data_IF_566607737155
#
_entry.id   IF_566607737155
#
_cell.length_a   1.000
_cell.length_b   1.000
_cell.length_c   1.000
_cell.angle_alpha   90.00
_cell.angle_beta   90.00
_cell.angle_gamma   90.00
#
_symmetry.space_group_name_H-M   'P 1'
#
loop_
_entity.id
_entity.type
_entity.pdbx_description
1 polymer ?
#
# COMPACT_ATOMS: atom_id res chain seq x y z
N UNK A 1 14.69 13.18 37.57
CA UNK A 1 14.86 12.32 36.23
C UNK A 1 13.95 13.57 35.40
N UNK A 2 14.16 14.77 34.74
CA UNK A 2 13.22 15.83 34.82
C UNK A 2 12.17 14.89 33.60
N UNK A 3 10.61 15.31 33.68
CA UNK A 3 9.75 15.00 33.12
C UNK A 3 9.75 15.18 31.35
N UNK A 4 10.19 16.40 31.13
CA UNK A 4 10.17 16.57 29.59
C UNK A 4 11.73 15.75 28.89
N UNK A 5 12.36 15.37 29.72
CA UNK A 5 13.17 14.38 29.28
C UNK A 5 12.65 12.59 28.90
N UNK A 6 11.74 12.34 29.31
CA UNK A 6 10.95 10.85 29.63
C UNK A 6 10.22 11.61 27.95
N UNK A 7 9.28 13.05 27.85
CA UNK A 7 8.08 13.13 26.73
C UNK A 7 9.11 13.13 25.42
N UNK A 8 10.21 13.33 25.93
CA UNK A 8 10.97 13.77 24.77
C UNK A 8 11.80 12.00 23.93
N UNK A 9 12.59 11.57 24.83
CA UNK A 9 12.10 10.22 24.51
C UNK A 9 11.21 9.22 24.11
N UNK A 10 10.11 9.09 24.59
CA UNK A 10 8.55 8.59 23.89
C UNK A 10 8.54 9.31 22.77
N UNK A 11 8.45 10.44 22.30
CA UNK A 11 8.68 11.04 21.06
C UNK A 11 9.08 10.20 20.07
N UNK A 12 10.69 10.11 20.49
CA UNK A 12 11.83 9.97 19.68
C UNK A 12 11.33 8.65 19.09
N UNK A 13 10.96 8.18 20.03
CA UNK A 13 10.76 6.14 19.93
C UNK A 13 9.38 6.20 18.77
N UNK A 14 8.20 7.06 19.07
CA UNK A 14 7.55 7.31 18.28
C UNK A 14 7.59 7.23 17.05
N UNK A 15 8.71 8.51 16.53
CA UNK A 15 9.08 8.79 15.46
C UNK A 15 9.51 7.75 14.79
N UNK A 16 10.57 6.51 15.67
CA UNK A 16 11.45 5.37 14.64
C UNK A 16 10.51 4.65 14.24
N UNK A 17 9.24 4.81 15.60
CA UNK A 17 7.87 3.41 14.92
C UNK A 17 7.20 3.97 13.87
N UNK A 18 7.17 5.13 13.14
CA UNK A 18 6.31 5.36 12.24
C UNK A 18 7.29 5.40 11.12
N UNK A 19 8.40 5.56 10.92
CA UNK A 19 9.61 5.18 9.67
C UNK A 19 9.75 3.97 9.36
N UNK A 20 9.80 2.86 10.49
CA UNK A 20 9.98 1.47 10.58
C UNK A 20 8.43 1.33 9.57
N UNK A 21 7.64 1.72 10.01
CA UNK A 21 6.16 0.99 9.41
C UNK A 21 6.12 1.64 8.11
N UNK A 22 7.01 3.04 7.62
CA UNK A 22 6.74 3.55 6.28
C UNK A 22 8.05 2.10 5.59
N UNK A 23 8.89 1.80 5.96
CA UNK A 23 9.95 0.91 5.24
C UNK A 23 9.32 -0.63 5.27
N UNK A 24 8.76 -0.70 6.38
CA UNK A 24 7.89 -2.28 6.27
C UNK A 24 6.96 -2.52 5.40
N UNK A 25 6.27 -1.11 5.05
CA UNK A 25 5.04 -1.04 3.59
C UNK A 25 5.59 -1.30 2.54
N UNK A 26 6.93 -0.30 2.65
CA UNK A 26 8.07 -0.11 0.75
C UNK A 26 8.29 -1.80 0.93
N UNK A 27 9.05 -2.54 1.68
CA UNK A 27 9.78 -4.27 1.75
C UNK A 27 7.78 -4.80 1.04
N UNK A 28 6.73 -4.27 1.70
CA UNK A 28 5.77 -5.33 1.31
C UNK A 28 5.54 -5.47 0.22
N UNK A 29 5.26 -3.87 -0.71
CA UNK A 29 4.76 -3.45 -2.04
C UNK A 29 5.79 -4.45 -2.82
N UNK A 30 6.95 -4.34 -2.48
CA UNK A 30 8.24 -4.75 -3.40
C UNK A 30 7.95 -6.44 -3.59
N UNK A 31 7.74 -6.96 -2.11
CA UNK A 31 7.42 -8.70 -2.19
C UNK A 31 6.01 -8.96 -3.14
N UNK A 32 5.08 -8.13 -2.92
CA UNK A 32 4.36 -8.53 -3.75
C UNK A 32 4.17 -7.76 -5.16
N UNK A 33 4.89 -7.30 -5.64
CA UNK A 33 5.00 -6.91 -7.06
C UNK A 33 6.01 -8.20 -7.63
N UNK A 34 7.33 -8.86 -6.36
CA UNK A 34 8.12 -9.43 -7.10
C UNK A 34 7.31 -11.08 -7.31
N UNK A 35 6.31 -11.78 -6.78
CA UNK A 35 4.92 -12.17 -6.70
C UNK A 35 4.79 -12.31 -8.24
N UNK A 36 4.01 -11.33 -8.40
CA UNK A 36 3.33 -11.01 -9.00
C UNK A 36 4.11 -11.22 -10.52
N UNK A 37 5.54 -10.84 -10.36
CA UNK A 37 6.25 -10.59 -11.69
C UNK A 37 7.05 -12.40 -11.83
N UNK A 38 7.02 -13.40 -10.68
CA UNK A 38 7.51 -14.47 -10.76
C UNK A 38 6.01 -14.97 -11.47
N UNK A 39 4.74 -15.09 -11.47
CA UNK A 39 3.53 -15.54 -11.97
C UNK A 39 3.60 -15.27 -13.47
N UNK A 40 3.79 -14.34 -13.82
CA UNK A 40 3.92 -13.55 -15.01
C UNK A 40 4.75 -14.69 -15.95
N UNK A 41 5.98 -14.46 -15.35
CA UNK A 41 7.36 -15.18 -15.53
C UNK A 41 7.21 -16.44 -16.18
N UNK A 42 6.07 -17.40 -14.95
CA UNK A 42 5.66 -18.51 -15.41
C UNK A 42 4.82 -18.70 -16.50
N UNK A 43 3.97 -17.92 -16.59
CA UNK A 43 3.02 -17.81 -17.72
C UNK A 43 3.62 -17.89 -19.15
N UNK A 44 4.89 -16.96 -19.17
CA UNK A 44 5.60 -16.92 -20.43
C UNK A 44 6.19 -17.52 -20.44
N UNK A 45 6.90 -18.68 -19.54
CA UNK A 45 7.78 -20.31 -19.88
C UNK A 45 6.84 -20.98 -20.47
N UNK A 46 6.27 -21.19 -19.57
CA UNK A 46 5.44 -22.61 -19.91
C UNK A 46 4.11 -22.54 -20.29
N UNK A 47 3.74 -22.90 -21.51
CA UNK A 47 2.90 -22.71 -22.82
C UNK A 47 1.22 -23.81 -21.80
N UNK A 48 2.05 -24.36 -21.45
CA UNK A 48 0.78 -25.54 -21.27
C UNK A 48 -0.41 -25.25 -19.69
N UNK A 49 0.46 -23.96 -18.80
CA UNK A 49 -0.10 -23.83 -17.68
C UNK A 49 -1.68 -23.28 -18.27
N UNK A 50 -2.67 -23.66 -17.48
CA UNK A 50 -4.13 -23.15 -17.70
C UNK A 50 -4.00 -21.66 -16.96
N UNK A 51 -4.16 -20.62 -17.44
CA UNK A 51 -4.01 -19.15 -17.64
C UNK A 51 -4.98 -18.78 -16.39
N UNK A 52 -5.86 -19.75 -16.00
CA UNK A 52 -6.72 -19.53 -14.71
C UNK A 52 -5.81 -20.27 -13.39
N UNK A 53 -5.50 -20.80 -13.33
CA UNK A 53 -4.26 -20.91 -12.46
C UNK A 53 -3.33 -20.14 -11.86
N UNK A 54 -3.22 -19.07 -12.95
CA UNK A 54 -2.21 -18.50 -12.45
C UNK A 54 -3.10 -17.11 -12.19
N UNK A 55 -4.02 -16.77 -12.81
CA UNK A 55 -5.01 -15.46 -13.23
C UNK A 55 -5.46 -15.10 -11.80
N UNK A 56 -6.25 -16.38 -11.20
CA UNK A 56 -6.84 -16.20 -9.63
C UNK A 56 -5.64 -16.28 -8.63
N UNK A 57 -4.00 -16.91 -8.23
CA UNK A 57 -3.66 -16.29 -7.51
C UNK A 57 -3.12 -14.50 -7.57
N UNK A 58 -3.15 -14.16 -9.19
CA UNK A 58 -2.78 -13.00 -8.85
C UNK A 58 -3.63 -12.01 -8.54
N UNK A 59 -5.15 -12.40 -8.71
CA UNK A 59 -6.01 -11.25 -8.27
C UNK A 59 -5.95 -11.88 -6.72
N UNK A 60 -5.66 -12.51 -5.99
CA UNK A 60 -5.76 -12.66 -4.64
C UNK A 60 -5.02 -12.04 -4.07
N UNK A 61 -3.51 -11.61 -4.49
CA UNK A 61 -2.26 -11.27 -4.27
C UNK A 61 -2.64 -9.98 -4.30
N UNK A 62 -3.18 -9.57 -5.69
CA UNK A 62 -3.24 -7.90 -5.39
C UNK A 62 -4.56 -7.61 -4.54
N UNK A 63 -5.11 -8.11 -4.33
CA UNK A 63 -6.86 -7.55 -3.14
C UNK A 63 -5.83 -7.76 -1.90
N UNK A 64 -5.12 -8.79 -1.32
CA UNK A 64 -4.52 -8.59 -0.28
C UNK A 64 -3.31 -7.42 -0.17
N UNK A 65 -2.64 -6.94 -1.36
CA UNK A 65 -1.96 -6.00 -1.42
C UNK A 65 -2.77 -4.86 -1.13
N UNK A 66 -3.58 -4.51 -1.58
CA UNK A 66 -5.06 -3.07 -2.07
C UNK A 66 -5.23 -2.91 -0.11
N UNK A 67 -5.60 -4.28 0.54
CA UNK A 67 -6.01 -4.35 1.95
C UNK A 67 -4.80 -4.07 2.89
N UNK A 68 -3.31 -4.34 2.68
CA UNK A 68 -2.57 -4.47 3.07
C UNK A 68 -2.03 -2.79 3.48
N UNK A 69 -2.27 -2.22 1.97
CA UNK A 69 -1.86 -0.64 1.89
C UNK A 69 -2.71 0.38 2.63
N UNK A 70 -4.06 -0.36 2.47
CA UNK A 70 -5.12 0.70 3.35
C UNK A 70 -5.04 0.65 5.01
N UNK A 71 -4.64 -0.38 5.50
CA UNK A 71 -4.60 -0.84 6.89
C UNK A 71 -3.20 -0.01 6.90
N UNK A 72 -2.26 0.09 6.41
CA UNK A 72 -0.63 1.34 6.73
C UNK A 72 -1.18 2.54 6.57
N UNK A 73 -2.45 2.78 6.01
CA UNK A 73 -2.79 4.35 5.29
C UNK A 73 -3.60 4.28 6.85
N UNK A 74 -4.09 3.61 7.87
CA UNK A 74 -5.02 4.18 8.78
C UNK A 74 -4.36 3.98 9.82
N UNK A 75 -3.21 3.37 9.76
CA UNK A 75 -2.32 3.19 11.25
C UNK A 75 -1.54 4.06 10.98
N UNK A 76 -1.00 4.92 10.43
CA UNK A 76 -0.01 6.25 9.52
C UNK A 76 -1.17 7.34 10.20
N UNK A 77 -2.18 7.27 9.54
CA UNK A 77 -3.48 8.44 10.14
C UNK A 77 -3.28 8.45 11.55
N UNK A 78 -3.59 7.03 12.36
CA UNK A 78 -3.36 7.32 14.00
C UNK A 78 -2.25 7.36 14.64
N UNK A 79 -1.55 7.01 13.80
CA UNK A 79 0.21 7.48 14.54
C UNK A 79 0.38 8.58 14.15
N UNK A 80 0.43 9.69 13.58
CA UNK A 80 0.47 10.53 13.47
C UNK A 80 -0.78 11.76 14.39
N UNK A 81 -1.69 11.58 14.61
CA UNK A 81 -2.73 11.97 15.63
C UNK A 81 -1.96 11.62 17.00
N UNK A 82 -1.55 10.79 16.90
CA UNK A 82 -1.29 10.77 18.72
C UNK A 82 0.13 11.79 18.40
N UNK A 83 1.12 11.32 17.98
CA UNK A 83 2.09 12.48 17.48
C UNK A 83 2.09 13.78 17.40
N UNK A 84 0.58 14.13 17.60
CA UNK A 84 0.02 15.93 16.94
C UNK A 84 -0.36 16.33 18.39
N UNK A 85 -0.98 15.17 19.50
CA UNK A 85 -1.65 15.20 20.71
C UNK A 85 -0.10 15.01 21.52
N UNK A 86 0.81 14.65 21.41
CA UNK A 86 1.94 14.49 21.94
C UNK A 86 3.08 16.20 21.95
N UNK A 87 2.59 16.54 20.56
CA UNK A 87 3.19 18.26 20.19
C UNK A 87 2.86 19.28 21.16
N UNK A 88 1.26 19.08 21.78
CA UNK A 88 0.51 19.78 22.10
C UNK A 88 0.91 20.45 23.31
N UNK A 89 2.34 19.51 24.11
CA UNK A 89 3.12 19.72 25.38
C UNK A 89 3.85 20.20 25.18
N UNK A 90 4.56 20.04 23.96
CA UNK A 90 5.87 20.95 23.47
C UNK A 90 5.90 22.87 22.81
N UNK A 91 6.77 23.49 23.04
CA UNK A 91 6.58 24.88 22.68
C UNK A 91 7.08 24.99 21.20
N UNK A 92 6.98 23.81 20.62
CA UNK A 92 8.01 23.96 18.97
C UNK A 92 6.94 22.46 18.88
N UNK A 93 6.40 22.52 17.62
CA UNK A 93 5.30 21.52 17.14
C UNK A 93 5.71 21.12 15.54
N UNK A 94 6.62 20.32 15.56
CA UNK A 94 7.44 20.05 14.39
C UNK A 94 6.42 19.79 13.12
N UNK A 95 5.77 18.40 13.91
CA UNK A 95 5.37 17.96 12.68
C UNK A 95 3.78 18.27 12.32
N UNK A 96 3.34 19.09 13.45
CA UNK A 96 1.61 20.06 12.63
C UNK A 96 2.74 21.27 12.01
N UNK A 97 3.47 21.87 11.68
CA UNK A 97 4.37 22.92 11.36
C UNK A 97 4.41 22.16 9.99
N UNK A 98 4.96 21.31 10.07
CA UNK A 98 5.58 20.67 8.71
C UNK A 98 3.94 20.07 7.92
N UNK A 99 3.40 19.78 8.59
CA UNK A 99 2.04 19.38 7.79
C UNK A 99 1.05 20.62 7.22
N UNK A 100 1.30 21.43 7.96
CA UNK A 100 0.95 22.86 7.56
C UNK A 100 1.31 23.37 6.68
N UNK A 101 2.90 23.05 6.33
CA UNK A 101 3.82 23.81 5.13
C UNK A 101 3.05 23.08 3.85
N UNK A 102 3.24 21.24 4.11
CA UNK A 102 2.99 20.82 2.81
C UNK A 102 1.46 21.01 2.57
N UNK A 103 0.22 21.62 3.20
CA UNK A 103 -1.10 21.52 3.17
C UNK A 103 -0.79 22.40 2.30
N UNK A 104 -0.15 23.73 2.51
CA UNK A 104 -0.47 25.10 2.00
C UNK A 104 0.35 25.36 0.55
N UNK A 105 1.59 24.79 0.44
CA UNK A 105 1.95 24.09 -0.63
C UNK A 105 1.65 22.92 -1.74
N UNK A 106 0.87 22.43 -1.61
CA UNK A 106 -0.28 21.41 -1.97
C UNK A 106 -1.48 22.10 -3.00
N UNK A 107 -0.70 22.98 -4.22
CA UNK A 107 -1.29 23.38 -5.22
C UNK A 107 -1.95 22.02 -5.87
N UNK A 108 -3.14 22.27 -6.93
CA UNK A 108 -4.47 21.29 -6.94
C UNK A 108 -3.65 19.85 -7.91
N UNK A 109 -2.42 19.94 -7.97
CA UNK A 109 -1.85 18.77 -8.86
C UNK A 109 -0.48 17.66 -8.43
N UNK A 110 -0.41 17.88 -6.68
CA UNK A 110 0.59 16.61 -6.30
C UNK A 110 -0.09 15.35 -5.90
N UNK A 111 0.25 14.61 -7.46
CA UNK A 111 -0.46 13.09 -7.17
C UNK A 111 0.33 12.79 -5.69
N UNK A 112 -0.38 12.34 -4.80
CA UNK A 112 0.52 11.69 -3.53
C UNK A 112 1.15 10.66 -3.98
N UNK A 113 2.09 10.24 -4.20
CA UNK A 113 3.17 9.14 -4.10
C UNK A 113 2.34 7.79 -3.08
N UNK A 114 1.46 7.84 -2.69
CA UNK A 114 0.28 6.76 -2.37
C UNK A 114 -0.75 6.26 -3.13
N UNK A 115 -0.97 7.68 -3.91
CA UNK A 115 -2.14 7.33 -4.95
C UNK A 115 -1.65 6.27 -6.24
N UNK A 116 -0.10 6.75 -6.52
CA UNK A 116 0.58 5.89 -7.24
C UNK A 116 0.64 4.67 -7.00
N UNK A 117 1.24 4.27 -5.62
CA UNK A 117 1.36 3.07 -5.00
C UNK A 117 -0.29 1.88 -4.86
N UNK A 118 -1.55 2.81 -4.86
CA UNK A 118 -2.51 1.98 -5.03
C UNK A 118 -2.66 1.67 -6.50
N UNK A 119 -2.73 2.60 -7.75
CA UNK A 119 -3.07 2.32 -9.10
C UNK A 119 -2.27 0.91 -9.49
N UNK A 120 -1.51 0.62 -9.01
CA UNK A 120 -0.35 -0.37 -9.54
C UNK A 120 -1.28 -1.55 -9.00
N UNK A 121 -1.80 -1.99 -8.02
CA UNK A 121 -2.44 -3.52 -7.45
C UNK A 121 -3.48 -3.24 -7.73
N UNK A 122 -4.52 -2.00 -8.12
CA UNK A 122 -6.24 -1.71 -8.64
C UNK A 122 -5.47 -2.60 -10.00
N UNK A 123 -5.08 -1.88 -10.96
CA UNK A 123 -4.65 -2.24 -12.20
C UNK A 123 -4.64 -3.43 -12.45
N UNK A 124 -3.94 -4.11 -11.68
CA UNK A 124 -3.49 -5.63 -11.86
C UNK A 124 -4.69 -6.67 -11.42
N UNK A 125 -5.58 -6.26 -10.86
CA UNK A 125 -6.48 -6.65 -9.76
C UNK A 125 -7.64 -6.69 -10.98
N UNK A 126 -7.79 -5.55 -11.58
CA UNK A 126 -8.68 -5.45 -12.58
C UNK A 126 -8.47 -6.14 -13.82
N UNK A 127 -7.38 -5.95 -14.55
CA UNK A 127 -6.92 -6.58 -15.63
C UNK A 127 -7.01 -8.22 -15.53
N UNK A 128 -6.37 -8.91 -14.55
CA UNK A 128 -6.59 -10.03 -13.70
C UNK A 128 -7.91 -10.32 -13.49
N UNK A 129 -9.17 -9.72 -13.34
CA UNK A 129 -10.34 -9.87 -13.14
C UNK A 129 -11.51 -10.10 -14.58
N UNK A 130 -10.79 -9.07 -15.50
CA UNK A 130 -11.29 -8.76 -16.59
C UNK A 130 -10.78 -10.11 -17.55
N UNK A 131 -9.90 -10.80 -17.17
CA UNK A 131 -9.58 -12.27 -17.99
C UNK A 131 -10.17 -13.33 -17.64
N UNK A 132 -10.20 -13.02 -16.24
CA UNK A 132 -10.96 -14.53 -15.63
C UNK A 132 -12.08 -14.27 -16.14
N UNK A 133 -13.03 -13.04 -16.50
CA UNK A 133 -14.32 -13.07 -17.28
C UNK A 133 -14.34 -13.76 -18.57
N UNK A 134 -13.73 -13.22 -19.25
CA UNK A 134 -13.40 -13.60 -20.88
C UNK A 134 -13.31 -15.20 -20.53
N UNK A 135 -11.91 -16.00 -19.74
CA UNK A 135 -12.04 -17.01 -20.06
C UNK A 135 -13.27 -17.65 -19.74
N UNK A 136 -14.08 -17.36 -18.88
CA UNK A 136 -15.15 -18.02 -18.36
C UNK A 136 -16.67 -18.14 -19.39
N UNK A 137 -16.72 -17.06 -20.09
CA UNK A 137 -17.30 -16.39 -21.19
C UNK A 137 -17.06 -17.18 -22.48
N UNK A 138 -16.24 -17.60 -22.60
CA UNK A 138 -15.34 -17.85 -24.08
C UNK A 138 -15.74 -19.52 -23.89
N UNK A 139 -15.32 -19.85 -22.30
CA UNK A 139 -15.70 -21.96 -21.97
C UNK A 139 -16.97 -22.04 -22.42
N UNK A 140 -18.18 -21.13 -21.76
CA UNK A 140 -19.55 -21.25 -21.66
C UNK A 140 -20.21 -21.60 -23.43
N UNK A 141 -19.99 -20.05 -23.57
CA UNK A 141 -19.75 -20.60 -25.67
C UNK A 141 -19.59 -21.52 -26.22
N UNK A 142 -18.36 -21.85 -25.83
CA UNK A 142 -17.56 -23.66 -26.59
C UNK A 142 -18.69 -24.95 -26.03
N UNK A 143 -19.23 -24.17 -25.00
CA UNK A 143 -19.82 -25.72 -24.95
C UNK A 143 -21.55 -25.70 -25.19
N UNK A 144 -21.44 -24.60 -25.12
CA UNK A 144 -23.16 -24.48 -25.68
C UNK A 144 -23.24 -24.95 -27.38
N UNK A 145 -22.12 -24.82 -28.21
CA UNK A 145 -21.85 -25.19 -29.47
C UNK A 145 -21.51 -26.45 -30.01
#
# INVERSE_FOLDING_TARGET
MNDMQNIVEIYGVYVQTITANEQRRQALSAFYLSVVAAGIALLASEKEIEYLAIAVPISIVSLVWLSTIQYFRNLAKAKFKVIAELEDCFEIKPFVHEWGHYKQEKGRCTIELTHLELIIPSVLFVASSIFIVYRIISLFTFCHS
#
